data_IF_051991945179
#
_entry.id   IF_051991945179
#
_cell.length_a   1.000
_cell.length_b   1.000
_cell.length_c   1.000
_cell.angle_alpha   90.00
_cell.angle_beta   90.00
_cell.angle_gamma   90.00
#
_symmetry.space_group_name_H-M   'P 1'
#
loop_
_entity.id
_entity.type
_entity.pdbx_description
1 polymer ?
#
# COMPACT_ATOMS: atom_id res chain seq x y z
N UNK A 1 -18.44 -10.91 25.75
CA UNK A 1 -18.27 -11.99 24.99
C UNK A 1 -18.05 -10.98 23.80
N UNK A 2 -18.36 -9.36 23.83
CA UNK A 2 -18.70 -8.57 22.45
C UNK A 2 -17.48 -7.76 22.25
N UNK A 3 -16.54 -7.62 22.68
CA UNK A 3 -15.44 -6.79 22.22
C UNK A 3 -14.16 -8.02 21.55
N UNK A 4 -14.14 -9.01 21.73
CA UNK A 4 -13.08 -10.09 21.32
C UNK A 4 -13.73 -10.23 19.85
N UNK A 5 -15.21 -10.43 19.47
CA UNK A 5 -15.70 -11.14 18.66
C UNK A 5 -16.04 -9.41 17.05
N UNK A 6 -15.83 -8.14 18.21
CA UNK A 6 -15.50 -7.37 17.35
C UNK A 6 -14.44 -6.33 16.86
N UNK A 7 -13.11 -6.99 17.68
CA UNK A 7 -11.81 -7.13 16.82
C UNK A 7 -11.76 -8.01 15.71
N UNK A 8 -12.71 -9.22 15.80
CA UNK A 8 -12.13 -9.90 14.77
C UNK A 8 -12.89 -9.92 13.30
N UNK A 9 -13.75 -8.86 13.07
CA UNK A 9 -14.54 -8.67 12.13
C UNK A 9 -14.00 -7.07 11.53
N UNK A 10 -13.05 -6.71 12.13
CA UNK A 10 -12.00 -5.75 11.42
C UNK A 10 -11.04 -6.16 10.35
N UNK A 11 -11.05 -7.86 10.37
CA UNK A 11 -9.60 -8.24 9.67
C UNK A 11 -10.43 -8.48 8.36
N UNK A 12 -11.37 -8.38 8.22
CA UNK A 12 -12.04 -8.99 7.09
C UNK A 12 -12.49 -7.83 6.19
N UNK A 13 -12.35 -6.57 6.20
CA UNK A 13 -12.32 -5.10 5.29
C UNK A 13 -10.89 -5.34 4.15
N UNK A 14 -10.96 -6.63 3.71
CA UNK A 14 -9.67 -6.19 2.71
C UNK A 14 -10.28 -4.93 2.02
N UNK A 15 -9.58 -3.61 1.63
CA UNK A 15 -9.86 -2.84 0.91
C UNK A 15 -10.12 -3.29 -0.74
N UNK A 16 -11.25 -3.21 -1.67
CA UNK A 16 -11.19 -3.56 -3.20
C UNK A 16 -9.98 -2.20 -3.39
N UNK A 17 -8.89 -2.81 -3.73
CA UNK A 17 -7.89 -1.93 -4.66
C UNK A 17 -8.35 -1.20 -6.17
N UNK A 18 -8.91 -0.24 -5.76
CA UNK A 18 -8.45 0.58 -6.92
C UNK A 18 -7.00 1.75 -6.82
N UNK A 19 -5.98 0.54 -7.67
CA UNK A 19 -4.96 1.49 -7.62
C UNK A 19 -4.71 2.94 -7.68
N UNK A 20 -4.66 2.96 -6.16
CA UNK A 20 -4.27 4.43 -6.05
C UNK A 20 -3.03 4.89 -5.83
N UNK A 21 -1.95 5.48 -6.23
CA UNK A 21 -0.57 5.43 -6.42
C UNK A 21 -0.30 6.12 -5.20
N UNK A 22 -0.73 6.96 -4.58
CA UNK A 22 -0.74 7.43 -3.40
C UNK A 22 -0.55 6.16 -1.86
N UNK A 23 0.90 5.64 -2.13
CA UNK A 23 1.22 4.86 -0.82
C UNK A 23 1.91 5.37 0.17
N UNK A 24 2.50 6.74 -0.07
CA UNK A 24 3.27 7.09 1.03
C UNK A 24 2.50 7.28 2.26
N UNK A 25 1.29 8.02 2.17
CA UNK A 25 0.31 7.90 3.41
C UNK A 25 0.14 6.69 3.86
N UNK A 26 -0.31 6.14 3.47
CA UNK A 26 -0.45 4.39 3.59
C UNK A 26 0.70 3.66 4.60
N UNK A 27 1.95 3.76 3.80
CA UNK A 27 2.74 3.20 4.39
C UNK A 27 3.25 4.11 5.77
N UNK A 28 3.44 5.22 5.66
CA UNK A 28 3.57 5.65 7.12
C UNK A 28 2.69 5.04 8.13
N UNK A 29 1.54 5.07 7.85
CA UNK A 29 0.37 4.93 8.61
C UNK A 29 0.84 3.26 9.36
N UNK A 30 1.39 2.51 8.18
CA UNK A 30 1.09 0.88 8.73
C UNK A 30 2.74 0.82 8.92
N UNK A 31 3.94 1.57 8.73
CA UNK A 31 5.09 1.74 9.20
C UNK A 31 5.25 2.41 10.64
N UNK A 32 3.98 3.88 11.22
CA UNK A 32 3.91 3.74 12.46
C UNK A 32 3.59 2.86 13.39
N UNK A 33 1.87 1.96 12.74
CA UNK A 33 1.41 0.88 13.53
C UNK A 33 2.38 0.05 13.41
N UNK A 34 3.31 -0.69 13.01
CA UNK A 34 4.40 -1.81 13.22
C UNK A 34 5.50 -1.11 13.82
N UNK A 35 5.90 -0.02 13.74
CA UNK A 35 7.05 0.68 14.87
C UNK A 35 6.44 0.94 16.05
N UNK A 36 5.17 1.41 15.99
CA UNK A 36 4.07 1.68 17.99
C UNK A 36 4.53 0.18 18.16
N UNK A 37 4.00 -0.92 17.49
CA UNK A 37 3.84 -2.27 18.55
C UNK A 37 5.00 -2.93 18.78
N UNK A 38 6.31 -2.67 17.91
CA UNK A 38 7.49 -3.59 18.18
C UNK A 38 8.27 -2.80 19.29
N UNK A 39 8.07 -1.33 19.42
CA UNK A 39 8.77 -0.51 20.51
C UNK A 39 7.64 -0.70 21.54
N UNK A 40 6.40 -0.46 21.21
CA UNK A 40 5.42 -1.31 22.71
C UNK A 40 5.90 -2.76 23.72
N UNK A 41 6.39 -3.51 22.77
CA UNK A 41 7.06 -4.83 23.42
C UNK A 41 8.12 -4.78 23.72
N UNK A 42 8.82 -4.15 22.79
CA UNK A 42 10.51 -3.81 23.55
C UNK A 42 10.76 -2.95 24.72
N UNK A 43 9.55 -1.91 25.05
CA UNK A 43 10.15 -0.85 25.85
C UNK A 43 9.34 -1.47 27.59
N UNK A 44 8.24 -2.71 26.60
CA UNK A 44 7.19 -3.52 27.73
C UNK A 44 8.72 -4.64 28.94
N UNK A 45 9.56 -4.93 28.29
CA UNK A 45 10.20 -5.68 28.51
C UNK A 45 11.48 -4.90 29.38
N UNK A 46 11.92 -3.66 28.68
CA UNK A 46 13.04 -3.16 29.44
C UNK A 46 12.30 -2.57 30.69
N UNK A 47 11.09 -1.93 30.78
CA UNK A 47 10.62 -0.80 32.12
C UNK A 47 8.90 -0.87 32.32
N UNK A 48 8.36 -2.51 31.96
CA UNK A 48 6.86 -2.34 32.10
C UNK A 48 6.37 -1.62 30.96
N UNK A 49 4.78 -0.75 32.08
CA UNK A 49 4.27 0.19 31.14
C UNK A 49 4.85 1.21 30.88
N UNK A 50 5.35 1.68 31.20
CA UNK A 50 6.11 3.11 31.45
C UNK A 50 6.82 2.55 30.27
N UNK A 51 7.89 1.88 29.93
CA UNK A 51 8.35 1.85 28.49
C UNK A 51 7.71 1.42 27.36
N UNK A 52 6.82 0.56 27.88
CA UNK A 52 5.97 0.15 26.68
C UNK A 52 4.87 1.46 26.17
N UNK A 53 4.90 2.81 26.57
CA UNK A 53 4.38 3.37 26.48
C UNK A 53 5.49 4.46 25.31
N UNK A 54 6.69 4.49 26.06
CA UNK A 54 7.69 5.42 25.65
C UNK A 54 8.09 4.33 24.72
N UNK A 55 8.31 3.53 24.61
CA UNK A 55 8.42 2.64 23.01
C UNK A 55 7.59 2.31 21.93
N UNK A 56 6.30 2.42 22.39
CA UNK A 56 5.32 2.67 21.12
C UNK A 56 5.37 4.12 20.65
N UNK A 57 5.17 4.73 21.64
CA UNK A 57 5.84 6.55 20.99
C UNK A 57 6.97 6.69 19.94
N UNK A 58 8.06 6.42 20.27
CA UNK A 58 9.21 6.36 19.39
C UNK A 58 9.70 5.44 18.81
N UNK A 59 8.80 4.01 18.29
CA UNK A 59 8.69 3.30 17.22
C UNK A 59 7.58 4.00 16.44
N UNK A 60 6.76 4.23 16.87
CA UNK A 60 5.27 4.80 15.95
C UNK A 60 6.23 6.04 15.34
N UNK A 61 7.03 7.10 15.75
CA UNK A 61 7.33 7.71 15.46
C UNK A 61 7.93 7.81 14.13
N UNK A 62 9.59 6.46 14.73
CA UNK A 62 10.56 6.40 13.86
C UNK A 62 9.96 5.59 12.49
N UNK A 63 8.77 4.27 12.56
CA UNK A 63 8.03 3.65 11.92
C UNK A 63 7.23 4.61 10.78
N UNK A 64 6.32 5.30 10.70
CA UNK A 64 6.00 6.29 10.21
C UNK A 64 7.04 7.16 9.43
N UNK A 65 8.17 7.52 9.73
CA UNK A 65 9.16 8.23 8.64
C UNK A 65 9.47 6.92 7.93
N UNK A 66 10.11 6.21 8.20
CA UNK A 66 10.57 4.69 7.43
C UNK A 66 9.05 4.26 6.28
N UNK A 67 8.04 4.02 6.75
CA UNK A 67 7.13 3.59 5.84
C UNK A 67 6.68 4.45 5.03
N UNK A 68 6.72 6.27 5.52
CA UNK A 68 6.55 7.13 4.57
C UNK A 68 7.26 7.13 3.17
N UNK A 69 8.78 6.72 3.76
CA UNK A 69 9.78 6.34 2.57
C UNK A 69 9.59 4.96 1.59
N UNK A 70 9.28 4.09 2.19
CA UNK A 70 8.82 3.13 1.47
C UNK A 70 7.68 3.08 0.72
N UNK A 71 6.71 3.37 1.48
CA UNK A 71 5.35 4.45 0.41
C UNK A 71 5.88 5.28 -0.62
N UNK A 72 6.75 6.02 -0.54
CA UNK A 72 7.19 7.00 -1.70
C UNK A 72 8.03 6.29 -2.87
N UNK A 73 8.50 5.23 -2.44
CA UNK A 73 9.63 3.98 -3.09
C UNK A 73 8.31 3.16 -4.00
N UNK A 74 7.11 2.85 -3.25
CA UNK A 74 6.33 2.11 -4.04
C UNK A 74 5.44 2.62 -4.97
N UNK A 75 5.21 4.05 -4.60
CA UNK A 75 4.34 5.02 -5.42
C UNK A 75 5.37 5.29 -6.52
N UNK A 76 6.67 5.73 -6.57
CA UNK A 76 7.64 5.51 -7.80
C UNK A 76 7.28 4.36 -8.57
N UNK A 77 7.49 2.99 -7.76
CA UNK A 77 7.41 1.75 -8.80
C UNK A 77 6.28 1.85 -9.53
N UNK A 78 5.16 2.35 -9.08
CA UNK A 78 3.53 1.96 -9.76
C UNK A 78 3.41 2.89 -10.34
N UNK A 79 4.25 4.38 -10.90
CA UNK A 79 3.88 5.09 -11.77
C UNK A 79 4.44 4.72 -13.00
N UNK A 80 5.84 4.19 -12.80
CA UNK A 80 7.00 3.18 -13.94
C UNK A 80 6.00 1.81 -14.26
N UNK A 81 5.06 1.39 -13.53
CA UNK A 81 4.28 0.00 -14.21
C UNK A 81 2.99 1.00 -15.37
N UNK A 82 2.17 2.13 -14.42
CA UNK A 82 1.16 2.65 -14.97
C UNK A 82 1.94 2.98 -16.36
N UNK A 83 2.71 3.85 -16.76
CA UNK A 83 3.59 4.61 -18.30
C UNK A 83 3.49 3.14 -18.97
N UNK A 84 4.08 2.30 -18.45
CA UNK A 84 4.37 0.61 -19.54
C UNK A 84 3.08 0.44 -20.25
N UNK A 85 2.12 -0.12 -18.89
CA UNK A 85 0.49 0.02 -19.55
C UNK A 85 -0.03 0.93 -20.44
N UNK A 86 0.20 2.13 -20.61
CA UNK A 86 -0.57 3.25 -21.65
C UNK A 86 0.09 3.09 -22.94
N UNK A 87 1.38 2.66 -23.08
CA UNK A 87 2.12 2.46 -24.40
C UNK A 87 1.85 1.47 -24.94
N UNK A 88 1.54 0.11 -24.17
CA UNK A 88 0.95 -0.89 -25.26
C UNK A 88 -0.34 -0.65 -25.24
N UNK A 89 -1.05 0.16 -24.90
CA UNK A 89 -2.68 -0.02 -25.40
C UNK A 89 -2.64 1.18 -26.87
N UNK A 90 -1.64 1.45 -27.34
CA UNK A 90 -1.66 2.52 -28.40
C UNK A 90 -1.15 1.70 -29.34
N UNK A 91 -0.18 0.60 -29.30
CA UNK A 91 -0.14 -0.79 -30.15
C UNK A 91 -1.30 -1.41 -30.79
N UNK A 92 -2.16 -1.95 -29.78
CA UNK A 92 -3.15 -2.39 -30.05
C UNK A 92 -4.36 -1.94 -30.74
N UNK A 93 -4.51 -0.19 -30.18
CA UNK A 93 -5.39 0.27 -31.12
C UNK A 93 -5.27 0.69 -32.77
N UNK A 94 -3.77 0.35 -33.37
CA UNK A 94 -3.46 0.19 -34.54
C UNK A 94 -4.06 -0.51 -35.29
N UNK A 95 -3.98 -2.06 -34.68
CA UNK A 95 -4.48 -3.23 -35.74
C UNK A 95 -6.29 -3.53 -35.66
N UNK A 96 -6.58 -2.42 -35.68
CA UNK A 96 -7.76 -3.10 -36.04
C UNK A 96 -9.00 -1.51 -37.21
N UNK A 97 -8.05 -0.93 -37.53
CA UNK A 97 -8.37 -0.41 -38.80
C UNK A 97 -8.14 -1.11 -40.01
N UNK A 98 -7.18 -1.81 -40.19
CA UNK A 98 -6.57 -2.67 -41.73
C UNK A 98 -7.54 -3.93 -41.78
N UNK A 99 -8.96 -4.20 -41.41
CA UNK A 99 -9.85 -5.35 -41.80
C UNK A 99 -11.16 -4.66 -42.71
N UNK A 100 -10.58 -3.38 -43.51
CA UNK A 100 -11.77 -3.22 -44.77
C UNK A 100 -11.60 -2.44 -45.58
N UNK A 101 -10.90 -3.18 -46.74
CA UNK A 101 -11.04 -3.03 -47.62
C UNK A 101 -10.52 -4.05 -48.83
N UNK A 102 -10.34 -5.29 -48.26
CA UNK A 102 -10.07 -6.34 -49.42
C UNK A 102 -11.47 -7.51 -49.50
N UNK A 103 -12.09 -6.97 -49.57
CA UNK A 103 -13.37 -8.09 -50.06
C UNK A 103 -14.18 -7.20 -51.16
N UNK A 104 -13.34 -6.74 -52.38
CA UNK A 104 -14.04 -6.80 -54.16
C UNK A 104 -13.47 -7.05 -54.53
N UNK A 105 -13.76 -7.82 -55.68
CA UNK A 105 -13.15 -8.41 -57.02
C UNK A 105 -12.36 -10.23 -55.84
N UNK A 106 -12.82 -11.22 -56.27
CA UNK A 106 -13.34 -12.08 -57.41
C UNK A 106 -14.92 -12.87 -56.80
#
# INVERSE_FOLDING_TARGET
MKIKTLLLIAMLSSPSYAYYCDQTSDGAIDGAVDGAITGAVVGGIVDGSSGAAAGAAIGGGAGAVGGAIDGAYDEEACEVVGDVVEEDVIEEEIVEEEIIEDEYYD
#
